data_IF_002650321753
#
_entry.id   IF_002650321753
#
_cell.length_a   1.000
_cell.length_b   1.000
_cell.length_c   1.000
_cell.angle_alpha   90.00
_cell.angle_beta   90.00
_cell.angle_gamma   90.00
#
_symmetry.space_group_name_H-M   'P 1'
#
loop_
_entity.id
_entity.type
_entity.pdbx_description
1 polymer ?
#
# COMPACT_ATOMS: atom_id res chain seq x y z
N UNK A 1 13.66 14.46 -6.67
CA UNK A 1 14.66 13.19 -7.01
C UNK A 1 15.24 13.11 -8.03
N UNK A 2 15.03 13.93 -9.34
CA UNK A 2 16.34 13.56 -10.48
C UNK A 2 17.43 13.90 -10.15
N UNK A 3 17.78 15.34 -10.00
CA UNK A 3 19.01 15.92 -9.30
C UNK A 3 19.83 15.31 -8.21
N UNK A 4 19.17 14.58 -7.07
CA UNK A 4 20.06 14.11 -5.99
C UNK A 4 19.98 12.82 -7.04
N UNK A 5 19.93 12.06 -8.20
CA UNK A 5 20.62 10.57 -8.72
C UNK A 5 21.41 11.56 -9.56
N UNK A 6 21.75 12.11 -10.15
CA UNK A 6 22.70 13.13 -11.11
C UNK A 6 23.53 13.24 -10.22
N UNK A 7 23.45 13.75 -8.77
CA UNK A 7 24.54 14.45 -7.95
C UNK A 7 25.07 13.09 -7.50
N UNK A 8 24.16 12.10 -7.30
CA UNK A 8 24.87 10.64 -6.53
C UNK A 8 26.33 10.22 -7.74
N UNK A 9 25.07 10.13 -8.97
CA UNK A 9 26.25 9.17 -10.20
C UNK A 9 27.50 10.35 -10.38
N UNK A 10 27.89 11.56 -10.39
CA UNK A 10 28.42 12.17 -10.60
C UNK A 10 29.19 12.85 -9.61
N UNK A 11 29.23 12.21 -7.81
CA UNK A 11 29.93 12.85 -6.80
C UNK A 11 30.12 11.19 -6.26
N UNK A 12 29.99 10.61 -6.78
CA UNK A 12 29.97 9.09 -5.69
C UNK A 12 31.06 8.66 -6.90
N UNK A 13 32.36 8.09 -5.71
CA UNK A 13 34.03 7.41 -6.27
C UNK A 13 33.89 6.39 -5.32
N UNK A 14 34.08 5.47 -5.83
CA UNK A 14 34.26 4.13 -4.94
C UNK A 14 35.70 4.19 -4.59
N UNK A 15 36.35 4.86 -5.37
CA UNK A 15 37.99 4.79 -4.93
C UNK A 15 38.64 6.15 -3.62
N UNK A 16 36.94 6.62 -3.65
CA UNK A 16 37.80 8.06 -2.56
C UNK A 16 37.10 6.93 -1.23
N UNK A 17 37.09 5.67 -1.23
CA UNK A 17 36.49 4.94 -0.11
C UNK A 17 34.94 5.50 1.00
N UNK A 18 34.62 5.45 2.13
CA UNK A 18 33.61 5.68 2.51
C UNK A 18 33.24 6.65 4.03
N UNK A 19 34.56 7.30 4.16
CA UNK A 19 34.94 8.05 5.12
C UNK A 19 34.20 9.38 5.30
N UNK A 20 34.13 10.39 6.20
CA UNK A 20 33.46 11.73 6.23
C UNK A 20 34.16 12.28 5.18
N UNK A 21 33.72 13.29 4.90
CA UNK A 21 34.30 14.13 3.53
C UNK A 21 34.43 14.04 2.18
N UNK A 22 33.76 12.66 2.32
CA UNK A 22 33.88 12.52 0.93
C UNK A 22 32.63 12.36 -0.11
N UNK A 23 32.82 13.07 -1.23
CA UNK A 23 31.28 13.79 -1.44
C UNK A 23 29.94 13.16 -1.52
N UNK A 24 30.26 12.13 -2.17
CA UNK A 24 29.14 10.94 -2.50
C UNK A 24 28.83 10.40 -1.59
N UNK A 25 29.80 9.98 -0.62
CA UNK A 25 29.58 9.68 0.85
C UNK A 25 28.52 10.25 1.84
N UNK A 26 28.93 11.93 1.98
CA UNK A 26 28.15 12.70 2.29
C UNK A 26 27.37 12.46 1.69
N UNK A 27 26.53 13.03 0.35
CA UNK A 27 25.75 12.80 0.11
C UNK A 27 24.44 11.77 0.26
N UNK A 28 25.12 10.34 -0.23
CA UNK A 28 24.47 9.64 0.48
C UNK A 28 23.92 9.59 1.48
N UNK A 29 24.82 9.97 2.52
CA UNK A 29 24.38 9.54 4.30
C UNK A 29 23.51 11.00 4.14
N UNK A 30 23.30 12.04 3.65
CA UNK A 30 22.48 13.26 3.61
C UNK A 30 21.01 13.04 3.43
N UNK A 31 20.60 11.96 2.63
CA UNK A 31 19.29 11.63 2.10
C UNK A 31 18.17 11.40 3.07
N UNK A 32 18.62 10.85 4.40
CA UNK A 32 17.76 10.35 5.65
C UNK A 32 17.26 11.40 6.07
N UNK A 33 18.03 12.75 6.30
CA UNK A 33 17.57 14.33 6.35
C UNK A 33 16.63 14.93 5.47
N UNK A 34 16.60 14.62 4.07
CA UNK A 34 15.88 15.34 2.90
C UNK A 34 14.44 15.36 2.98
N UNK A 35 13.56 16.79 3.47
CA UNK A 35 12.34 17.04 3.37
C UNK A 35 11.80 17.29 1.68
N UNK A 36 13.36 17.76 0.47
CA UNK A 36 12.90 18.14 -0.80
C UNK A 36 12.44 17.09 -1.62
N UNK A 37 12.20 15.36 -1.01
CA UNK A 37 12.05 14.11 -1.92
C UNK A 37 10.17 14.34 -2.32
N UNK A 38 9.82 14.15 -3.21
CA UNK A 38 8.52 13.75 -3.28
C UNK A 38 8.36 12.51 -3.63
N UNK A 39 8.18 11.99 -1.92
CA UNK A 39 8.30 10.44 -1.68
C UNK A 39 6.46 10.75 -1.71
N UNK A 40 5.72 9.13 -1.35
CA UNK A 40 5.02 9.07 -0.98
C UNK A 40 4.43 9.24 0.35
N UNK A 41 3.38 9.69 0.76
CA UNK A 41 2.86 10.89 2.60
C UNK A 41 4.02 9.39 3.21
N UNK A 42 4.00 10.05 4.38
CA UNK A 42 4.77 9.01 5.40
C UNK A 42 6.26 8.33 5.47
N UNK A 43 6.15 8.29 3.70
CA UNK A 43 7.22 7.11 3.65
C UNK A 43 9.02 8.06 3.99
N UNK A 44 10.09 7.23 3.82
CA UNK A 44 11.14 7.74 4.36
C UNK A 44 11.71 7.01 3.28
N UNK A 45 13.43 8.08 2.82
CA UNK A 45 14.59 7.71 2.35
C UNK A 45 16.04 7.49 2.91
N UNK A 46 16.42 6.82 2.58
CA UNK A 46 18.26 6.61 3.01
C UNK A 46 18.80 5.81 1.87
N UNK A 47 20.32 6.81 2.23
CA UNK A 47 21.39 6.37 0.85
C UNK A 47 22.36 5.74 1.72
N UNK A 48 23.04 4.67 0.44
CA UNK A 48 23.48 3.43 1.02
C UNK A 48 24.45 3.87 0.23
N UNK A 49 26.07 3.93 0.48
CA UNK A 49 27.46 3.96 -0.03
C UNK A 49 27.97 2.75 0.14
N UNK A 50 27.57 1.81 0.97
CA UNK A 50 29.05 0.79 1.37
C UNK A 50 29.27 1.20 3.46
N UNK A 51 29.37 0.49 4.13
CA UNK A 51 29.34 0.04 5.40
C UNK A 51 31.35 -0.59 5.26
N UNK A 52 32.20 0.33 5.48
CA UNK A 52 33.55 -0.33 5.49
C UNK A 52 34.38 -0.41 4.62
N UNK A 53 33.44 -0.65 3.41
CA UNK A 53 34.36 -0.30 1.95
C UNK A 53 33.04 0.23 1.32
N UNK A 54 33.47 1.30 0.39
CA UNK A 54 32.63 1.63 -0.74
C UNK A 54 31.72 0.77 -1.41
N UNK A 55 30.43 0.76 -1.46
CA UNK A 55 29.87 -0.11 -2.33
C UNK A 55 30.01 -0.16 -3.88
N UNK A 56 30.41 -1.20 -4.92
CA UNK A 56 30.44 -1.08 -6.04
C UNK A 56 29.12 -0.27 -7.16
N UNK A 57 27.83 -1.13 -6.32
CA UNK A 57 26.39 -0.20 -6.54
C UNK A 57 26.06 0.58 -5.32
N UNK A 58 26.32 2.12 -5.39
CA UNK A 58 25.85 2.85 -4.21
C UNK A 58 24.44 2.68 -4.58
N UNK A 59 23.09 3.28 -3.45
CA UNK A 59 21.88 3.13 -3.66
C UNK A 59 21.28 4.12 -2.75
N UNK A 60 19.63 4.21 -2.84
CA UNK A 60 18.26 4.80 -2.01
C UNK A 60 17.60 3.95 -2.18
N UNK A 61 17.72 3.91 -0.62
CA UNK A 61 16.45 3.15 -0.28
C UNK A 61 15.07 4.21 0.12
N UNK A 62 13.80 3.88 -0.53
CA UNK A 62 12.69 4.25 -0.30
C UNK A 62 11.73 3.09 0.71
N UNK A 63 11.22 3.59 1.60
CA UNK A 63 10.62 2.67 2.69
C UNK A 63 9.35 3.73 3.27
N UNK A 64 8.17 2.24 3.01
CA UNK A 64 6.72 2.76 3.45
C UNK A 64 7.16 1.70 5.24
N UNK A 65 7.03 2.67 6.30
CA UNK A 65 7.37 2.25 7.66
C UNK A 65 6.52 1.22 7.81
N UNK A 66 4.85 0.79 7.34
CA UNK A 66 4.20 0.08 7.43
C UNK A 66 4.55 -1.21 7.28
N UNK A 67 5.51 -1.41 6.26
CA UNK A 67 5.95 -2.95 5.86
C UNK A 67 7.61 -2.86 6.65
N UNK A 68 7.96 -1.91 6.06
CA UNK A 68 9.80 -2.20 6.82
C UNK A 68 10.65 -0.88 6.29
N UNK A 69 11.16 -0.89 7.81
CA UNK A 69 12.41 0.33 7.83
C UNK A 69 13.42 -0.17 7.39
N UNK A 70 13.97 -1.27 7.20
CA UNK A 70 15.38 -1.97 7.07
C UNK A 70 15.90 -2.61 5.85
N UNK A 71 16.83 -2.12 4.91
CA UNK A 71 16.88 -2.46 3.28
C UNK A 71 17.53 -4.44 3.67
N UNK A 72 18.05 -4.53 4.90
CA UNK A 72 18.25 -5.82 5.44
C UNK A 72 17.12 -6.92 5.54
N UNK A 73 15.95 -7.01 5.20
CA UNK A 73 14.93 -8.06 5.42
C UNK A 73 13.61 -7.09 4.76
N UNK A 74 12.50 -7.78 4.73
CA UNK A 74 11.54 -7.50 4.48
C UNK A 74 11.14 -7.08 2.48
N UNK A 75 10.38 -6.40 2.24
CA UNK A 75 10.47 -5.70 1.01
C UNK A 75 10.56 -3.86 0.91
N UNK A 76 11.48 -3.47 0.08
CA UNK A 76 11.62 -2.11 0.12
C UNK A 76 11.65 -2.05 -1.84
N UNK A 77 11.78 -0.05 -1.58
CA UNK A 77 11.85 0.24 -3.15
C UNK A 77 13.40 0.41 -2.72
N UNK A 78 13.83 0.56 -4.19
CA UNK A 78 15.35 1.17 -4.18
C UNK A 78 15.71 1.70 -5.59
N UNK A 79 16.49 2.88 -5.55
CA UNK A 79 17.18 3.01 -6.99
C UNK A 79 18.50 3.11 -6.72
N UNK A 80 19.15 1.49 -7.55
CA UNK A 80 20.15 1.48 -7.50
C UNK A 80 21.12 1.47 -8.73
N UNK A 81 22.26 2.18 -8.44
CA UNK A 81 23.07 2.62 -9.12
C UNK A 81 24.33 1.26 -10.01
N UNK A 82 24.09 1.09 -11.11
CA UNK A 82 24.95 0.37 -12.39
C UNK A 82 26.50 0.49 -11.39
N UNK A 83 27.38 -0.53 -11.49
CA UNK A 83 28.66 -0.34 -10.76
C UNK A 83 29.48 0.70 -11.85
N UNK A 84 29.15 1.26 -12.74
CA UNK A 84 29.67 2.47 -13.54
C UNK A 84 29.38 3.43 -13.78
N UNK A 85 28.17 3.95 -12.91
CA UNK A 85 27.20 4.70 -12.48
C UNK A 85 26.68 5.37 -13.82
N UNK A 86 26.67 4.72 -14.86
CA UNK A 86 25.82 4.79 -16.33
C UNK A 86 24.60 5.16 -16.15
N UNK A 87 23.99 4.40 -15.10
CA UNK A 87 22.35 4.08 -15.16
C UNK A 87 21.98 4.21 -13.67
N UNK A 88 20.57 4.21 -13.18
CA UNK A 88 20.04 3.69 -12.01
C UNK A 88 18.35 3.20 -12.09
N UNK A 89 18.55 2.22 -11.53
CA UNK A 89 17.41 1.16 -11.69
C UNK A 89 16.46 1.45 -10.11
N UNK A 90 14.96 1.80 -10.29
CA UNK A 90 14.02 1.77 -9.62
C UNK A 90 13.06 0.08 -9.25
N UNK A 91 13.45 -0.02 -8.16
CA UNK A 91 13.40 -1.83 -8.28
C UNK A 91 12.56 -1.70 -6.54
N UNK A 92 11.39 -2.79 -7.13
CA UNK A 92 10.73 -3.52 -5.61
C UNK A 92 11.80 -4.85 -5.37
N UNK A 93 12.64 -4.63 -4.01
CA UNK A 93 13.37 -5.40 -3.80
C UNK A 93 12.73 -6.22 -2.52
N UNK A 94 13.39 -7.24 -2.34
CA UNK A 94 13.79 -7.96 -1.08
C UNK A 94 14.95 -8.15 -0.23
N UNK A 95 14.82 -7.92 1.16
CA UNK A 95 16.13 -8.42 1.84
C UNK A 95 17.03 -9.26 1.49
N UNK A 96 18.48 -9.03 1.19
CA UNK A 96 18.94 -9.92 0.91
C UNK A 96 19.78 -10.57 2.25
N UNK A 97 20.18 -9.39 2.87
CA UNK A 97 21.25 -9.74 4.22
C UNK A 97 20.60 -11.06 5.41
N UNK A 98 19.43 -10.91 5.28
CA UNK A 98 19.03 -11.56 6.71
C UNK A 98 18.81 -12.85 6.17
N UNK A 99 18.57 -13.11 5.07
CA UNK A 99 18.26 -14.72 4.12
C UNK A 99 19.34 -15.03 3.60
N UNK A 100 20.56 -14.65 3.51
CA UNK A 100 21.88 -15.13 3.26
C UNK A 100 22.45 -15.88 4.20
N UNK A 101 22.72 -14.79 5.57
CA UNK A 101 22.85 -15.39 6.89
C UNK A 101 22.27 -17.17 7.23
N UNK A 102 21.00 -17.40 7.06
CA UNK A 102 20.26 -18.05 6.68
C UNK A 102 20.42 -18.95 5.72
N UNK A 103 20.71 -19.08 4.81
CA UNK A 103 20.65 -20.00 3.61
C UNK A 103 22.51 -19.13 3.25
N UNK A 104 23.27 -20.20 4.19
CA UNK A 104 24.62 -20.06 3.61
C UNK A 104 25.60 -20.39 2.58
N UNK A 105 24.78 -21.02 1.96
CA UNK A 105 25.22 -21.76 0.45
C UNK A 105 24.34 -20.89 -0.62
N UNK A 106 25.72 -19.97 -1.74
CA UNK A 106 25.25 -18.96 -2.58
C UNK A 106 24.17 -19.43 -3.45
N UNK A 107 24.46 -20.84 -3.94
CA UNK A 107 23.46 -21.14 -5.04
C UNK A 107 21.99 -21.62 -4.60
N UNK A 108 21.90 -22.44 -3.43
CA UNK A 108 20.22 -22.55 -2.94
C UNK A 108 20.05 -20.66 -2.35
N UNK A 109 20.50 -20.31 -1.79
CA UNK A 109 20.41 -18.52 -1.56
C UNK A 109 19.59 -17.95 -2.64
N UNK A 110 20.66 -18.05 -4.18
CA UNK A 110 20.12 -17.24 -5.02
C UNK A 110 18.82 -18.05 -5.60
N UNK A 111 18.63 -19.07 -5.75
CA UNK A 111 17.37 -19.77 -5.82
C UNK A 111 16.27 -19.91 -4.93
N UNK A 112 16.34 -19.36 -3.41
CA UNK A 112 15.39 -19.29 -3.43
C UNK A 112 15.05 -17.68 -3.24
N UNK A 113 15.60 -16.79 -3.49
CA UNK A 113 15.36 -15.05 -3.95
C UNK A 113 14.90 -15.28 -5.31
N UNK A 114 15.16 -15.95 -6.02
CA UNK A 114 14.45 -16.18 -7.79
C UNK A 114 13.42 -16.55 -7.45
N UNK A 115 13.23 -17.48 -6.53
CA UNK A 115 11.48 -18.63 -6.50
C UNK A 115 10.96 -17.38 -5.95
N UNK A 116 11.16 -16.71 -4.89
CA UNK A 116 10.08 -15.37 -4.02
C UNK A 116 9.84 -14.58 -4.79
N UNK A 117 10.99 -13.73 -5.78
CA UNK A 117 10.65 -12.86 -7.00
C UNK A 117 9.58 -12.84 -7.54
N UNK A 118 10.33 -14.32 -8.10
CA UNK A 118 8.70 -14.63 -8.93
C UNK A 118 7.69 -15.02 -8.66
N UNK A 119 7.23 -15.42 -7.37
CA UNK A 119 6.05 -15.71 -6.81
C UNK A 119 5.18 -14.32 -6.39
N UNK A 120 6.23 -13.47 -6.21
CA UNK A 120 5.99 -11.98 -5.69
C UNK A 120 5.24 -11.78 -7.28
N UNK A 121 6.11 -11.35 -8.14
CA UNK A 121 5.77 -11.12 -9.13
C UNK A 121 4.60 -11.37 -9.93
N UNK A 122 4.29 -12.48 -9.77
CA UNK A 122 3.12 -13.50 -10.38
C UNK A 122 1.81 -12.95 -9.29
N UNK A 123 1.96 -12.85 -8.15
CA UNK A 123 1.12 -11.84 -7.80
C UNK A 123 0.50 -10.42 -7.73
N UNK A 124 0.80 -9.70 -8.61
CA UNK A 124 1.45 -8.61 -8.93
C UNK A 124 0.29 -8.45 -10.32
N UNK A 125 -0.51 -7.43 -10.37
CA UNK A 125 -1.71 -6.93 -11.65
C UNK A 125 -0.90 -6.77 -12.81
N UNK A 126 -1.16 -7.41 -13.91
CA UNK A 126 0.12 -7.62 -15.28
C UNK A 126 -0.09 -5.98 -15.86
N UNK A 127 -1.12 -5.60 -15.61
CA UNK A 127 -1.58 -4.24 -16.25
C UNK A 127 -0.64 -3.38 -15.65
N UNK A 128 -0.15 -3.24 -14.99
CA UNK A 128 1.33 -2.30 -13.65
C UNK A 128 2.42 -2.49 -13.98
N UNK A 129 2.81 -4.19 -14.31
CA UNK A 129 4.11 -4.39 -14.37
C UNK A 129 4.79 -4.67 -15.81
N UNK A 130 3.71 -4.20 -16.83
CA UNK A 130 4.07 -4.15 -18.23
C UNK A 130 5.64 -3.63 -18.32
N UNK A 131 5.96 -2.15 -17.75
CA UNK A 131 6.82 -1.62 -18.30
C UNK A 131 7.75 -2.00 -17.19
N UNK A 132 7.53 -2.84 -16.70
CA UNK A 132 8.76 -2.83 -15.16
C UNK A 132 9.47 -4.60 -14.86
N UNK A 133 8.90 -4.94 -15.88
CA UNK A 133 9.19 -6.63 -15.88
C UNK A 133 10.76 -6.73 -16.31
N UNK A 134 11.65 -5.52 -16.61
CA UNK A 134 13.36 -5.34 -16.61
C UNK A 134 13.66 -6.50 -15.31
N UNK A 135 14.68 -7.75 -15.65
CA UNK A 135 15.77 -7.98 -14.85
C UNK A 135 16.46 -6.70 -15.00
N UNK A 136 17.00 -6.27 -13.80
CA UNK A 136 17.64 -5.38 -13.04
C UNK A 136 19.85 -5.71 -13.93
N UNK A 137 20.61 -5.09 -15.07
CA UNK A 137 21.71 -5.18 -14.88
C UNK A 137 22.65 -4.50 -14.12
N UNK A 138 22.85 -4.42 -13.08
CA UNK A 138 23.95 -3.64 -12.15
C UNK A 138 25.36 -3.45 -12.54
N UNK A 139 25.60 -4.54 -13.32
CA UNK A 139 27.57 -4.81 -13.80
C UNK A 139 28.05 -5.43 -12.91
N UNK A 140 28.03 -6.04 -12.06
CA UNK A 140 28.19 -6.70 -10.92
C UNK A 140 29.25 -8.10 -11.48
N UNK A 141 30.05 -8.35 -10.68
CA UNK A 141 30.69 -10.04 -11.14
C UNK A 141 29.97 -10.80 -10.55
N UNK A 142 30.03 -12.06 -10.98
CA UNK A 142 29.49 -13.53 -10.52
C UNK A 142 29.60 -13.40 -8.82
N UNK A 143 28.99 -13.82 -8.42
CA UNK A 143 28.80 -14.01 -6.80
C UNK A 143 29.01 -12.76 -6.10
N UNK A 144 28.92 -11.23 -6.46
CA UNK A 144 28.64 -10.40 -6.18
C UNK A 144 27.46 -9.73 -5.13
N UNK A 145 27.15 -8.91 -5.05
CA UNK A 145 26.59 -8.23 -3.59
C UNK A 145 25.25 -7.48 -5.10
N UNK A 146 25.48 -6.84 -5.95
CA UNK A 146 25.03 -6.46 -7.22
C UNK A 146 24.50 -7.46 -7.53
N UNK A 147 25.23 -8.97 -8.66
CA UNK A 147 24.27 -9.95 -8.52
C UNK A 147 23.13 -10.24 -7.39
N UNK A 148 23.30 -10.52 -6.39
CA UNK A 148 22.41 -10.44 -5.34
C UNK A 148 21.13 -9.60 -5.33
N UNK A 149 21.02 -8.40 -5.53
CA UNK A 149 20.65 -7.63 -5.93
C UNK A 149 19.76 -7.67 -7.33
N UNK A 150 19.96 -7.96 -8.69
CA UNK A 150 19.49 -8.52 -9.79
C UNK A 150 18.86 -9.59 -9.45
N UNK A 151 19.04 -10.41 -8.61
CA UNK A 151 18.16 -11.71 -7.97
C UNK A 151 17.03 -11.28 -7.57
N UNK A 152 17.22 -10.74 -6.24
CA UNK A 152 16.13 -10.35 -5.70
C UNK A 152 15.13 -9.32 -6.16
N UNK A 153 15.38 -8.78 -7.41
CA UNK A 153 14.19 -7.66 -7.94
C UNK A 153 13.22 -8.67 -8.02
N UNK A 154 12.37 -7.91 -7.52
CA UNK A 154 10.71 -8.20 -7.73
C UNK A 154 10.05 -8.04 -9.19
N UNK A 155 10.45 -6.52 -9.33
CA UNK A 155 9.98 -5.81 -10.50
C UNK A 155 10.88 -4.67 -10.65
N UNK A 156 11.17 -3.79 -12.03
CA UNK A 156 12.64 -2.62 -11.58
C UNK A 156 12.41 -2.27 -13.16
N UNK A 157 12.31 -1.15 -13.50
CA UNK A 157 12.31 0.06 -14.13
C UNK A 157 13.64 0.63 -14.36
N UNK A 158 14.45 0.57 -15.16
CA UNK A 158 15.82 1.21 -15.70
C UNK A 158 15.73 2.85 -16.34
N UNK A 159 17.07 3.65 -15.82
CA UNK A 159 16.77 4.51 -16.74
C UNK A 159 18.37 4.76 -16.85
N UNK A 160 19.22 5.61 -17.65
CA UNK A 160 20.13 5.68 -17.88
C UNK A 160 20.42 7.37 -17.41
N UNK A 161 21.37 8.00 -16.71
CA UNK A 161 21.89 8.74 -16.18
C UNK A 161 21.98 10.18 -17.16
N UNK A 162 22.76 9.43 -18.23
CA UNK A 162 22.80 10.82 -19.53
C UNK A 162 21.21 11.01 -20.23
N UNK A 163 20.25 10.46 -19.82
CA UNK A 163 19.44 10.66 -20.61
C UNK A 163 17.95 10.46 -19.55
N UNK A 164 17.90 10.99 -17.91
CA UNK A 164 17.43 11.01 -16.74
C UNK A 164 15.81 11.21 -16.73
N UNK A 165 14.96 11.05 -17.13
CA UNK A 165 13.40 11.55 -17.41
C UNK A 165 13.24 12.88 -16.28
N UNK A 166 12.02 13.59 -16.75
CA UNK A 166 11.94 14.94 -16.06
C UNK A 166 11.08 14.40 -14.48
N UNK A 167 11.79 15.28 -13.92
CA UNK A 167 10.74 15.00 -12.57
C UNK A 167 9.66 14.37 -12.17
N UNK A 168 8.51 15.20 -13.06
CA UNK A 168 7.36 14.83 -13.32
C UNK A 168 6.88 13.41 -13.56
N UNK A 169 8.10 12.27 -14.66
CA UNK A 169 8.06 11.34 -14.95
C UNK A 169 8.79 9.99 -13.51
N UNK A 170 9.64 10.22 -12.83
CA UNK A 170 9.84 9.80 -12.15
C UNK A 170 9.21 9.59 -10.53
N UNK A 171 8.09 10.90 -10.31
CA UNK A 171 7.18 11.34 -9.52
C UNK A 171 6.38 10.15 -9.73
N UNK A 172 5.65 9.79 -11.27
CA UNK A 172 4.56 9.13 -11.17
C UNK A 172 5.41 7.63 -11.51
N UNK A 173 6.34 7.45 -11.73
CA UNK A 173 6.77 6.01 -11.93
C UNK A 173 6.88 5.21 -10.22
N UNK A 174 7.54 6.35 -9.20
CA UNK A 174 7.54 6.13 -7.65
C UNK A 174 6.49 6.12 -7.58
N UNK A 175 5.22 6.64 -7.90
CA UNK A 175 3.92 6.38 -7.05
C UNK A 175 3.73 5.28 -8.33
N UNK A 176 3.57 4.41 -8.92
CA UNK A 176 3.45 2.90 -9.84
C UNK A 176 4.63 2.13 -8.99
N UNK A 177 5.68 2.43 -8.20
CA UNK A 177 6.47 1.28 -7.48
C UNK A 177 5.81 1.31 -6.66
N UNK A 178 5.18 2.09 -5.69
CA UNK A 178 4.82 2.66 -4.05
C UNK A 178 3.45 1.53 -4.33
N UNK A 179 2.99 1.45 -4.84
CA UNK A 179 1.62 0.92 -5.30
C UNK A 179 1.96 -1.04 -5.33
N UNK A 180 3.24 -1.07 -6.18
CA UNK A 180 3.77 -2.37 -6.93
C UNK A 180 4.38 -2.95 -5.61
N UNK A 181 4.99 -2.09 -4.82
CA UNK A 181 5.31 -2.17 -3.18
C UNK A 181 4.53 -2.71 -2.00
N UNK A 182 3.61 -2.48 -2.00
CA UNK A 182 2.41 -2.40 -1.03
C UNK A 182 1.57 -3.34 -1.07
N UNK A 183 1.67 -3.97 -2.80
CA UNK A 183 0.78 -5.69 -3.43
C UNK A 183 1.58 -6.23 -3.42
N UNK A 184 2.77 -6.36 -3.23
CA UNK A 184 3.62 -7.29 -3.25
C UNK A 184 3.79 -7.50 -1.60
N UNK A 185 4.15 -7.06 -0.57
CA UNK A 185 3.82 -6.93 0.65
C UNK A 185 2.34 -7.51 1.23
N UNK A 186 0.80 -7.13 0.66
CA UNK A 186 0.00 -8.19 1.24
C UNK A 186 -0.06 -9.10 0.46
N UNK A 187 0.35 -9.28 -1.00
CA UNK A 187 0.53 -10.77 -1.21
C UNK A 187 1.73 -11.95 -0.64
N UNK A 188 2.52 -11.27 0.11
CA UNK A 188 3.58 -11.76 1.11
C UNK A 188 2.95 -12.31 1.84
N UNK A 189 1.97 -11.73 2.37
CA UNK A 189 1.59 -11.91 4.37
C UNK A 189 0.35 -12.86 4.13
N UNK A 190 0.07 -12.63 2.70
CA UNK A 190 -1.41 -13.58 2.46
C UNK A 190 -0.95 -15.34 2.09
N UNK A 191 0.53 -15.28 1.78
CA UNK A 191 1.02 -16.42 1.37
C UNK A 191 1.83 -17.20 2.30
N UNK A 192 2.06 -16.30 3.55
CA UNK A 192 2.77 -16.67 4.52
C UNK A 192 1.59 -17.20 5.71
N UNK A 193 0.57 -16.83 5.70
CA UNK A 193 -0.89 -17.20 6.59
C UNK A 193 -1.38 -18.21 5.53
N UNK A 194 -0.94 -18.79 3.88
CA UNK A 194 -1.55 -19.91 4.02
C UNK A 194 -0.62 -20.96 4.15
N UNK A 195 0.19 -20.75 4.47
CA UNK A 195 1.39 -21.82 4.51
C UNK A 195 1.68 -22.28 6.02
N UNK A 196 0.63 -21.50 7.14
CA UNK A 196 0.85 -21.85 8.11
C UNK A 196 -0.29 -22.22 9.04
N UNK A 197 -1.75 -22.87 7.81
CA UNK A 197 -2.28 -23.43 7.98
C UNK A 197 -2.46 -24.95 7.34
N UNK A 198 -2.14 -26.22 7.89
CA UNK A 198 -1.83 -27.55 7.22
C UNK A 198 -2.41 -28.40 8.67
N UNK A 199 -3.80 -28.63 8.96
CA UNK A 199 -4.00 -29.88 9.64
C UNK A 199 -4.85 -30.31 8.81
N UNK A 200 -4.84 -31.77 8.99
CA UNK A 200 -6.36 -32.85 8.13
C UNK A 200 -7.27 -32.84 9.14
N UNK A 201 -8.39 -33.23 8.23
CA UNK A 201 -9.67 -34.07 7.88
C UNK A 201 -10.83 -33.42 8.96
N UNK A 202 -12.00 -33.47 7.97
CA UNK A 202 -13.06 -33.42 8.56
C UNK A 202 -14.60 -33.09 7.66
N UNK A 203 -14.89 -33.81 6.86
CA UNK A 203 -15.98 -33.69 6.37
C UNK A 203 -17.50 -33.49 7.28
N UNK A 204 -18.24 -32.29 6.72
CA UNK A 204 -19.50 -32.15 7.25
C UNK A 204 -20.22 -31.19 6.54
N UNK A 205 -21.40 -31.25 6.37
CA UNK A 205 -22.34 -29.74 5.51
C UNK A 205 -23.37 -29.50 6.57
N UNK A 206 -23.50 -28.04 6.51
CA UNK A 206 -24.52 -27.39 6.03
C UNK A 206 -25.33 -25.95 6.80
N UNK A 207 -26.17 -24.98 5.40
CA UNK A 207 -26.42 -23.80 5.97
C UNK A 207 -25.48 -22.67 6.13
N UNK A 208 -25.05 -21.95 6.16
CA UNK A 208 -24.11 -21.06 6.42
C UNK A 208 -24.52 -19.56 6.12
N UNK A 209 -25.21 -19.20 7.03
CA UNK A 209 -25.24 -17.66 7.05
C UNK A 209 -24.24 -16.35 6.51
N UNK A 210 -22.84 -16.72 6.31
CA UNK A 210 -21.92 -16.19 5.33
C UNK A 210 -22.06 -16.42 3.86
N UNK A 211 -23.21 -17.93 3.40
CA UNK A 211 -23.56 -17.62 2.07
C UNK A 211 -23.22 -16.50 1.02
N UNK A 212 -23.27 -15.14 1.81
CA UNK A 212 -23.50 -14.09 0.87
C UNK A 212 -22.17 -13.01 1.39
N UNK A 213 -21.15 -13.74 2.58
CA UNK A 213 -19.81 -12.94 2.93
C UNK A 213 -18.85 -13.79 2.73
N UNK A 214 -18.02 -13.58 1.10
CA UNK A 214 -16.94 -14.27 0.90
C UNK A 214 -15.84 -12.62 1.24
N UNK A 215 -14.94 -13.42 1.84
CA UNK A 215 -13.58 -12.98 1.81
C UNK A 215 -13.13 -13.20 0.70
N UNK A 216 -13.57 -12.92 -0.64
CA UNK A 216 -12.64 -12.71 -1.55
C UNK A 216 -11.45 -12.89 -1.85
N UNK A 217 -10.52 -13.60 -2.07
CA UNK A 217 -9.41 -13.86 -2.89
C UNK A 217 -9.59 -13.74 -4.33
N UNK A 218 -8.24 -13.05 -5.05
CA UNK A 218 -8.07 -13.49 -6.52
C UNK A 218 -8.14 -12.58 -7.47
N UNK A 219 -7.68 -12.03 -7.97
CA UNK A 219 -7.63 -12.02 -10.11
C UNK A 219 -8.81 -10.53 -10.33
N UNK A 220 -8.19 -9.41 -10.22
CA UNK A 220 -8.73 -8.22 -11.09
C UNK A 220 -9.23 -8.49 -12.07
N UNK A 221 -10.69 -8.26 -11.77
CA UNK A 221 -11.50 -7.50 -13.48
C UNK A 221 -11.40 -6.25 -13.19
N UNK A 222 -11.14 -5.68 -14.12
CA UNK A 222 -11.37 -3.90 -14.34
C UNK A 222 -12.90 -3.00 -14.50
N UNK A 223 -13.32 -2.75 -13.90
CA UNK A 223 -14.35 -1.60 -14.37
C UNK A 223 -13.98 -0.59 -14.38
N UNK A 224 -13.75 0.12 -15.82
CA UNK A 224 -13.54 1.40 -15.97
C UNK A 224 -14.71 2.43 -15.59
N UNK A 225 -14.53 3.25 -14.88
CA UNK A 225 -15.10 4.40 -14.24
C UNK A 225 -14.09 5.32 -14.12
N UNK A 226 -14.05 6.72 -15.31
CA UNK A 226 -12.39 7.36 -15.25
C UNK A 226 -13.24 8.52 -13.98
N UNK A 227 -12.70 7.87 -12.60
CA UNK A 227 -12.00 8.99 -11.65
C UNK A 227 -11.08 8.16 -10.54
N UNK A 228 -9.68 8.43 -10.42
CA UNK A 228 -9.12 8.16 -9.10
C UNK A 228 -9.08 7.19 -8.37
N UNK A 229 -8.92 6.56 -8.26
CA UNK A 229 -8.24 4.50 -7.66
C UNK A 229 -7.59 4.90 -6.30
N UNK A 230 -8.41 5.08 -5.62
CA UNK A 230 -7.85 5.41 -4.03
C UNK A 230 -7.06 3.81 -3.63
N UNK A 231 -6.21 4.21 -3.70
CA UNK A 231 -5.57 2.52 -2.87
C UNK A 231 -6.32 2.35 -0.99
N UNK A 232 -6.76 1.76 -0.73
CA UNK A 232 -7.07 1.64 0.68
C UNK A 232 -6.14 0.73 1.14
N UNK A 233 -5.87 1.00 2.82
CA UNK A 233 -4.55 0.46 3.21
C UNK A 233 -5.20 -0.34 4.15
N UNK A 234 -4.20 -1.21 4.90
CA UNK A 234 -4.38 -2.70 6.17
C UNK A 234 -5.19 -1.96 7.19
N UNK A 235 -4.98 -0.96 7.53
CA UNK A 235 -5.97 -0.13 9.11
C UNK A 235 -7.06 0.17 8.30
N UNK A 236 -7.29 0.57 6.97
CA UNK A 236 -8.88 0.88 6.41
C UNK A 236 -9.50 -0.35 6.12
N UNK A 237 -8.88 -1.91 5.85
CA UNK A 237 -9.85 -2.44 5.77
C UNK A 237 -9.92 -3.67 7.31
N UNK A 238 -8.93 -3.41 8.36
CA UNK A 238 -9.21 -3.45 9.64
C UNK A 238 -10.64 -2.84 10.25
N UNK A 239 -10.48 -1.63 10.12
CA UNK A 239 -11.80 -1.00 10.44
C UNK A 239 -13.05 -0.88 10.01
N UNK A 240 -12.83 -1.49 8.67
CA UNK A 240 -14.02 -2.07 7.96
C UNK A 240 -14.51 -3.15 8.28
N UNK A 241 -13.49 -4.27 8.97
CA UNK A 241 -13.86 -5.75 9.36
C UNK A 241 -14.43 -5.47 10.94
N UNK A 242 -13.68 -4.83 11.61
CA UNK A 242 -13.86 -4.75 12.91
C UNK A 242 -15.47 -3.92 12.94
N UNK A 243 -16.14 -3.11 12.17
CA UNK A 243 -17.10 -2.11 12.45
C UNK A 243 -18.16 -3.28 11.56
N UNK A 244 -17.61 -4.35 10.50
CA UNK A 244 -18.82 -5.10 10.14
C UNK A 244 -19.50 -5.96 10.95
N UNK A 245 -18.28 -6.44 11.82
CA UNK A 245 -18.64 -7.40 13.13
C UNK A 245 -19.10 -6.78 13.96
N UNK A 246 -19.17 -5.43 14.14
CA UNK A 246 -20.01 -4.47 15.31
C UNK A 246 -21.50 -4.77 14.74
N UNK A 247 -21.55 -3.77 13.80
CA UNK A 247 -22.31 -3.62 12.91
C UNK A 247 -23.46 -4.58 13.09
N UNK A 248 -23.22 -5.70 12.61
CA UNK A 248 -23.89 -7.04 12.38
C UNK A 248 -25.04 -7.23 13.87
N UNK A 249 -24.06 -7.54 15.13
CA UNK A 249 -24.34 -7.36 16.24
C UNK A 249 -25.91 -5.84 16.55
N UNK A 250 -25.67 -4.77 16.42
CA UNK A 250 -27.11 -3.96 15.63
C UNK A 250 -27.83 -4.42 14.42
N UNK A 251 -27.85 -5.59 14.29
CA UNK A 251 -28.99 -5.73 13.31
C UNK A 251 -29.06 -5.49 11.83
N UNK A 252 -27.49 -5.06 11.62
CA UNK A 252 -27.77 -4.68 10.02
C UNK A 252 -26.95 -5.96 9.73
N UNK A 253 -27.20 -5.39 8.39
CA UNK A 253 -26.28 -6.79 7.01
C UNK A 253 -25.22 -5.72 6.23
N UNK A 254 -23.78 -6.24 6.60
CA UNK A 254 -22.69 -5.35 6.02
C UNK A 254 -22.36 -6.05 4.80
N UNK A 255 -22.64 -5.01 3.13
CA UNK A 255 -22.06 -5.90 2.11
C UNK A 255 -21.37 -5.07 1.62
N UNK A 256 -20.08 -6.04 1.09
CA UNK A 256 -18.71 -5.05 0.28
C UNK A 256 -18.89 -6.03 -1.29
N UNK A 257 -19.75 -6.58 -1.88
CA UNK A 257 -19.30 -7.17 -2.90
C UNK A 257 -19.78 -6.78 -4.24
N UNK A 258 -19.10 -6.53 -4.93
CA UNK A 258 -19.39 -5.42 -6.36
C UNK A 258 -20.13 -3.89 -6.35
N UNK A 259 -20.13 -3.86 -4.88
CA UNK A 259 -20.85 -2.52 -4.60
C UNK A 259 -19.58 -1.50 -5.10
N UNK A 260 -17.89 -1.44 -5.14
CA UNK A 260 -17.25 -0.46 -6.62
C UNK A 260 -17.96 0.80 -7.02
N UNK A 261 -17.92 2.05 -6.68
CA UNK A 261 -16.93 2.43 -5.96
C UNK A 261 -17.10 2.74 -4.53
N UNK A 262 -17.81 2.47 -3.45
CA UNK A 262 -18.34 2.16 -3.04
C UNK A 262 -17.41 1.74 -1.49
N UNK A 263 -17.37 1.94 -0.38
CA UNK A 263 -16.58 0.60 0.60
C UNK A 263 -17.32 0.05 1.54
N UNK A 264 -18.49 0.26 1.88
CA UNK A 264 -19.14 0.12 2.71
C UNK A 264 -20.96 -0.18 2.63
N UNK A 265 -21.98 -1.37 1.95
CA UNK A 265 -23.60 -0.95 1.87
C UNK A 265 -24.19 -1.57 3.32
N UNK A 266 -24.79 -1.22 4.19
CA UNK A 266 -25.41 -1.80 5.26
C UNK A 266 -27.15 -1.64 4.91
N UNK A 267 -27.59 -2.99 5.39
CA UNK A 267 -29.29 -3.09 5.12
C UNK A 267 -29.36 -3.36 6.66
N UNK A 268 -30.55 -2.97 6.75
CA UNK A 268 -31.29 -3.48 8.13
C UNK A 268 -32.17 -4.67 8.08
N UNK A 269 -31.76 -5.18 8.82
CA UNK A 269 -32.64 -7.25 8.38
C UNK A 269 -33.89 -7.80 8.37
N UNK A 270 -34.23 -5.90 9.59
CA UNK A 270 -35.79 -6.12 9.69
C UNK A 270 -37.09 -5.64 8.11
N UNK A 271 -35.98 -5.48 7.54
CA UNK A 271 -36.32 -4.07 6.07
C UNK A 271 -35.92 -5.24 4.57
N UNK A 272 -36.04 -6.75 4.68
CA UNK A 272 -35.77 -7.13 3.83
C UNK A 272 -36.48 -7.06 3.00
N UNK A 273 -36.48 -6.41 1.57
CA UNK A 273 -36.75 -6.38 0.26
C UNK A 273 -37.04 -5.55 -0.74
N UNK A 274 -37.37 -5.52 -1.89
CA UNK A 274 -36.90 -4.44 -2.82
C UNK A 274 -37.77 -2.95 -2.38
N UNK A 275 -36.42 -2.05 -2.21
CA UNK A 275 -36.97 -0.47 -1.86
C UNK A 275 -36.53 -0.32 -0.52
N UNK A 276 -36.09 -0.97 0.47
CA UNK A 276 -35.59 -1.20 1.71
C UNK A 276 -34.69 -0.17 1.67
N UNK A 277 -34.30 0.80 3.03
CA UNK A 277 -33.21 1.77 2.82
C UNK A 277 -32.38 1.41 3.05
N UNK A 278 -31.60 1.62 2.05
CA UNK A 278 -29.75 1.35 2.15
C UNK A 278 -29.11 2.62 2.78
N UNK A 279 -27.95 1.79 3.62
CA UNK A 279 -26.83 2.84 4.53
C UNK A 279 -25.39 2.87 3.57
N UNK A 280 -25.21 4.23 2.84
CA UNK A 280 -24.11 4.16 2.36
C UNK A 280 -22.69 4.83 3.12
N UNK A 281 -22.12 3.90 3.01
CA UNK A 281 -20.78 3.83 4.24
C UNK A 281 -19.86 4.40 3.49
N UNK A 282 -18.95 5.32 3.66
CA UNK A 282 -17.65 5.45 3.40
C UNK A 282 -16.53 6.10 4.51
N UNK A 283 -15.49 5.25 4.11
CA UNK A 283 -14.47 4.68 5.30
C UNK A 283 -13.26 5.76 5.31
N UNK A 284 -12.97 6.18 6.77
CA UNK A 284 -11.91 7.06 6.10
C UNK A 284 -10.78 7.02 7.69
N UNK A 285 -9.63 7.13 7.81
CA UNK A 285 -8.46 7.18 8.55
C UNK A 285 -8.12 8.44 9.28
N UNK A 286 -8.05 8.51 10.27
CA UNK A 286 -8.06 10.07 11.07
C UNK A 286 -6.15 9.60 11.32
N UNK A 287 -5.65 10.75 10.50
CA UNK A 287 -3.98 10.63 11.10
C UNK A 287 -3.71 11.67 12.17
N UNK A 288 -2.82 11.36 13.65
CA UNK A 288 -2.47 11.60 14.57
C UNK A 288 -3.32 12.71 14.91
N UNK A 289 -4.65 12.20 14.82
CA UNK A 289 -6.04 12.86 15.92
C UNK A 289 -6.49 14.04 15.17
N UNK A 290 -5.80 14.19 13.55
CA UNK A 290 -6.94 15.71 13.01
C UNK A 290 -7.21 15.08 12.11
N UNK A 291 -9.05 15.30 12.03
CA UNK A 291 -9.91 14.48 11.67
C UNK A 291 -10.09 15.35 10.59
N UNK A 292 -9.28 16.60 9.65
CA UNK A 292 -10.00 17.29 8.91
C UNK A 292 -10.15 17.22 7.13
N UNK A 293 -9.11 16.42 7.22
CA UNK A 293 -8.70 15.89 5.88
C UNK A 293 -9.32 14.63 5.42
N UNK A 294 -10.11 13.94 6.52
CA UNK A 294 -11.01 12.52 6.34
C UNK A 294 -12.17 12.50 6.17
N UNK A 295 -12.58 14.00 7.10
CA UNK A 295 -14.12 14.24 6.78
C UNK A 295 -14.19 15.02 5.96
N UNK A 296 -13.45 16.19 5.17
CA UNK A 296 -13.58 16.54 3.67
C UNK A 296 -13.63 15.35 2.46
N UNK A 297 -12.91 14.32 2.75
CA UNK A 297 -12.76 13.32 2.22
C UNK A 297 -14.03 12.87 1.88
N UNK A 298 -14.71 12.30 3.15
CA UNK A 298 -15.85 11.46 3.57
C UNK A 298 -17.06 12.34 2.90
N UNK A 299 -17.36 13.60 2.69
CA UNK A 299 -18.61 14.32 2.40
C UNK A 299 -18.52 14.85 0.88
N UNK A 300 -17.17 14.71 0.31
CA UNK A 300 -16.79 14.72 -1.14
C UNK A 300 -17.43 13.39 -1.75
N UNK A 301 -17.17 12.21 -1.15
CA UNK A 301 -17.26 10.56 -1.83
C UNK A 301 -18.25 10.72 -1.52
N UNK A 302 -19.26 10.76 -0.48
CA UNK A 302 -20.46 10.20 -0.21
C UNK A 302 -21.75 10.76 -1.16
N UNK A 303 -21.47 12.35 -0.93
CA UNK A 303 -22.24 13.25 -1.92
C UNK A 303 -22.40 12.62 -3.62
N UNK A 304 -21.03 12.71 -3.73
CA UNK A 304 -20.25 12.11 -5.06
C UNK A 304 -21.43 11.39 -5.44
N UNK A 305 -21.17 9.84 -4.79
CA UNK A 305 -22.00 8.62 -4.89
C UNK A 305 -23.51 8.62 -4.99
N UNK A 306 -23.77 9.44 -3.84
CA UNK A 306 -25.34 9.92 -3.74
C UNK A 306 -25.66 10.68 -5.20
N UNK A 307 -25.06 11.25 -6.03
CA UNK A 307 -25.19 11.96 -6.85
C UNK A 307 -25.58 11.05 -7.94
N UNK A 308 -23.90 10.57 -8.56
CA UNK A 308 -23.76 9.80 -9.72
C UNK A 308 -24.01 8.42 -9.91
N UNK A 309 -24.22 7.71 -8.56
CA UNK A 309 -24.81 6.33 -8.26
C UNK A 309 -26.05 6.01 -8.13
N UNK A 310 -26.99 6.75 -7.52
CA UNK A 310 -28.08 6.77 -6.85
C UNK A 310 -28.65 7.67 -7.97
N UNK A 311 -29.18 9.13 -7.49
CA UNK A 311 -30.23 10.24 -8.24
C UNK A 311 -30.07 10.28 -10.15
N UNK A 312 -28.67 10.35 -10.10
CA UNK A 312 -28.40 10.59 -11.44
C UNK A 312 -29.50 9.11 -12.59
N UNK A 313 -29.50 7.80 -12.21
CA UNK A 313 -29.77 6.88 -12.12
C UNK A 313 -31.05 6.27 -11.40
N UNK A 314 -31.66 7.33 -10.80
CA UNK A 314 -32.96 7.34 -10.47
C UNK A 314 -33.31 5.84 -9.76
N UNK A 315 -31.81 5.92 -9.09
CA UNK A 315 -32.43 4.94 -7.58
C UNK A 315 -33.05 5.58 -6.08
N UNK A 316 -33.71 4.95 -5.73
CA UNK A 316 -33.86 5.33 -3.67
C UNK A 316 -32.44 6.34 -3.07
N UNK A 317 -32.86 7.17 -2.68
CA UNK A 317 -31.52 8.17 -1.71
C UNK A 317 -31.13 7.41 -0.90
N UNK A 318 -29.73 6.77 -0.67
CA UNK A 318 -29.28 6.27 0.09
C UNK A 318 -29.08 7.23 1.81
N UNK A 319 -28.96 6.68 2.69
CA UNK A 319 -28.50 6.83 3.88
C UNK A 319 -26.84 6.77 4.11
N UNK A 320 -26.32 8.18 4.31
CA UNK A 320 -25.00 8.79 4.36
C UNK A 320 -24.57 8.36 5.67
N UNK A 321 -23.18 7.49 5.46
CA UNK A 321 -22.92 7.63 6.76
C UNK A 321 -21.39 7.20 6.49
N UNK A 322 -20.60 8.17 7.40
CA UNK A 322 -19.30 8.45 6.97
C UNK A 322 -18.47 7.56 8.54
N UNK A 323 -17.74 6.46 8.48
CA UNK A 323 -16.98 5.88 9.12
C UNK A 323 -15.79 6.31 9.78
N UNK A 324 -15.02 6.81 10.80
CA UNK A 324 -13.65 7.20 10.79
C UNK A 324 -12.93 6.04 12.13
N UNK A 325 -11.23 6.23 12.36
CA UNK A 325 -10.62 5.10 12.54
C UNK A 325 -10.67 5.85 14.28
N UNK A 326 -10.86 7.42 14.42
CA UNK A 326 -10.92 8.16 15.59
C UNK A 326 -11.62 9.11 15.99
N UNK A 327 -12.00 9.50 17.00
CA UNK A 327 -13.19 10.84 17.07
C UNK A 327 -12.70 12.21 16.27
N UNK A 328 -13.65 12.90 15.47
CA UNK A 328 -13.67 13.63 14.84
C UNK A 328 -14.27 14.70 15.27
N UNK A 329 -14.54 15.36 16.56
CA UNK A 329 -14.47 15.60 17.33
C UNK A 329 -15.53 17.29 17.22
N UNK A 330 -15.35 18.31 17.00
CA UNK A 330 -16.55 19.74 16.43
C UNK A 330 -16.71 19.06 14.38
N UNK A 331 -16.57 18.47 13.89
CA UNK A 331 -16.74 17.73 12.87
C UNK A 331 -18.34 16.87 12.75
N UNK A 332 -18.69 16.23 13.51
CA UNK A 332 -19.75 15.64 13.91
C UNK A 332 -21.04 16.19 13.60
N UNK A 333 -21.33 17.08 14.52
CA UNK A 333 -22.09 18.24 14.27
C UNK A 333 -22.17 18.92 12.61
N UNK A 334 -21.08 19.31 12.06
CA UNK A 334 -20.54 19.91 10.69
C UNK A 334 -21.50 18.58 10.10
N UNK A 335 -21.29 17.05 9.92
CA UNK A 335 -21.72 16.31 9.16
C UNK A 335 -23.09 15.91 9.36
N UNK A 336 -23.53 16.10 10.53
CA UNK A 336 -25.06 16.17 10.65
C UNK A 336 -25.36 17.28 9.92
N UNK A 337 -25.17 18.32 9.96
CA UNK A 337 -25.31 19.60 9.05
C UNK A 337 -25.78 19.55 7.58
N UNK A 338 -25.03 19.04 7.18
CA UNK A 338 -24.97 17.68 5.74
C UNK A 338 -25.85 16.93 5.28
N UNK A 339 -26.92 16.31 6.56
CA UNK A 339 -27.22 14.84 5.85
C UNK A 339 -26.44 13.71 5.96
N UNK A 340 -24.93 14.24 6.81
CA UNK A 340 -24.33 12.72 6.95
C UNK A 340 -24.29 12.41 8.18
N UNK A 341 -24.84 11.04 8.74
CA UNK A 341 -24.27 10.73 10.05
C UNK A 341 -23.10 9.97 10.03
N UNK A 342 -22.51 10.15 11.29
CA UNK A 342 -21.20 9.79 11.54
C UNK A 342 -21.03 8.68 12.20
N UNK A 343 -19.77 8.02 12.77
CA UNK A 343 -19.60 6.53 13.54
C UNK A 343 -17.60 6.73 13.76
N UNK A 344 -17.24 6.29 14.89
CA UNK A 344 -15.76 6.87 15.28
C UNK A 344 -15.35 5.42 16.15
N UNK A 345 -14.38 5.34 16.28
CA UNK A 345 -13.56 4.31 17.25
C UNK A 345 -13.65 5.01 18.24
N UNK A 346 -13.98 4.80 19.65
CA UNK A 346 -14.08 5.19 20.90
C UNK A 346 -13.54 4.37 22.12
N UNK A 347 -12.20 4.06 21.96
CA UNK A 347 -11.74 3.22 23.16
C UNK A 347 -11.77 1.65 22.75
N UNK A 348 -12.37 1.04 23.22
CA UNK A 348 -12.64 -0.49 22.40
C UNK A 348 -13.88 -0.46 21.96
N UNK A 349 -14.44 0.56 21.80
CA UNK A 349 -16.02 0.59 21.14
C UNK A 349 -15.86 0.96 19.91
N UNK A 350 -17.33 1.72 20.16
CA UNK A 350 -18.16 2.76 18.96
C UNK A 350 -18.77 3.82 19.28
N UNK A 351 -18.27 4.84 18.96
CA UNK A 351 -19.53 6.66 19.00
C UNK A 351 -19.73 6.65 17.66
N UNK A 352 -20.75 7.72 17.97
CA UNK A 352 -21.31 8.39 16.59
C UNK A 352 -22.33 9.18 16.70
N UNK A 353 -22.56 9.96 15.72
CA UNK A 353 -24.05 11.61 15.91
C UNK A 353 -25.05 10.78 16.05
N UNK A 354 -25.90 11.59 16.79
CA UNK A 354 -27.41 11.76 17.03
C UNK A 354 -28.41 11.08 16.02
N UNK A 355 -27.85 11.22 14.77
CA UNK A 355 -28.38 10.51 13.39
C UNK A 355 -28.31 9.02 13.49
N UNK A 356 -26.70 8.36 13.94
CA UNK A 356 -26.19 7.41 14.16
C UNK A 356 -26.80 6.37 15.33
N UNK A 357 -26.26 6.95 16.11
CA UNK A 357 -27.38 6.75 17.39
C UNK A 357 -29.35 6.59 17.36
N UNK A 358 -30.08 7.46 16.88
CA UNK A 358 -31.54 7.46 16.06
C UNK A 358 -31.50 6.22 15.21
N UNK A 359 -30.78 6.12 14.42
CA UNK A 359 -30.65 4.44 13.59
C UNK A 359 -30.10 3.07 14.37
N UNK A 360 -29.76 3.29 15.55
CA UNK A 360 -29.65 2.07 16.59
C UNK A 360 -28.46 1.72 16.29
N UNK A 361 -27.19 2.52 16.20
CA UNK A 361 -25.85 1.73 15.47
C UNK A 361 -25.04 2.47 16.27
N UNK A 362 -25.62 2.76 17.19
CA UNK A 362 -24.44 3.32 18.29
C UNK A 362 -25.02 3.84 19.36
N UNK A 363 -25.11 3.23 20.83
CA UNK A 363 -25.80 3.43 22.04
C UNK A 363 -25.77 5.03 22.29
#
# INVERSE_FOLDING_TARGET
MRDLLIDVAQKYDRRSGCGRGVPGQDLLRSVAAREDLSLPDGWVASGHGGTGSAASSPWIGVFDPEINLKSQRGLYLAYIFSTDLSSVTLTLQQGVTELERKIKKRKPFLTHLERQATRLFEALPPKLVTDWNHRPSLGGDPGSLPESYEVASVVARRYEIASLPPEEVLNRDMRVAASLLQRAAAAQRSLRSTEGEEVPGGEASSSDPLSGFQPRSSKGYVANIAAKQQLKSQHHEALIEDFGTYIQTRGYQPTNLRIHPKDLLLHHQEAAGEGSPEWLVEVKMVADGNPTAAVRGAVGQLLEYSHFLYRERQRPAPHLLALFSEDILAYAQYLEAQGIASIWRAGDGWAGSPTAAAWGMVD
#
